data_IF_954157865425
#
_entry.id   IF_954157865425
#
_cell.length_a   1.000
_cell.length_b   1.000
_cell.length_c   1.000
_cell.angle_alpha   90.00
_cell.angle_beta   90.00
_cell.angle_gamma   90.00
#
_symmetry.space_group_name_H-M   'P 1'
#
loop_
_entity.id
_entity.type
_entity.pdbx_description
1 polymer ?
#
# COMPACT_ATOMS: atom_id res chain seq x y z
N UNK A 1 -10.12 -0.76 -4.51
CA UNK A 1 -9.67 -0.67 -6.21
C UNK A 1 -9.46 0.75 -6.75
N UNK A 2 -11.04 1.04 -6.72
CA UNK A 2 -11.25 2.28 -7.23
C UNK A 2 -10.27 3.77 -7.03
N UNK A 3 -9.81 3.81 -5.97
CA UNK A 3 -9.81 4.42 -5.30
C UNK A 3 -8.09 4.52 -5.59
N UNK A 4 -7.35 3.66 -5.70
CA UNK A 4 -6.24 3.24 -6.23
C UNK A 4 -6.03 3.38 -7.57
N UNK A 5 -6.27 3.26 -8.47
CA UNK A 5 -6.91 3.35 -10.19
C UNK A 5 -6.71 4.99 -10.48
N UNK A 6 -7.79 5.48 -9.30
CA UNK A 6 -8.04 6.99 -9.31
C UNK A 6 -6.42 7.97 -8.89
N UNK A 7 -5.78 7.58 -7.82
CA UNK A 7 -4.77 7.43 -7.36
C UNK A 7 -3.24 7.78 -8.29
N UNK A 8 -3.23 6.37 -9.13
CA UNK A 8 -2.31 5.91 -10.11
C UNK A 8 -2.74 7.54 -11.49
N UNK A 9 -3.66 7.92 -11.71
CA UNK A 9 -4.22 8.89 -12.63
C UNK A 9 -3.67 10.35 -12.13
N UNK A 10 -3.60 10.56 -10.67
CA UNK A 10 -3.20 11.87 -10.14
C UNK A 10 -1.62 11.41 -10.48
N UNK A 11 -0.73 10.52 -9.63
CA UNK A 11 0.89 10.46 -9.94
C UNK A 11 1.33 11.06 -11.39
N UNK A 12 0.39 10.26 -12.18
CA UNK A 12 1.08 9.88 -13.31
C UNK A 12 0.72 11.49 -14.54
N UNK A 13 -0.63 12.37 -13.80
CA UNK A 13 -0.81 13.77 -14.62
C UNK A 13 -0.21 14.80 -13.85
N UNK A 14 -0.27 14.39 -12.97
CA UNK A 14 0.08 16.16 -11.75
C UNK A 14 1.61 15.83 -11.28
N UNK A 15 2.12 14.59 -11.23
CA UNK A 15 3.36 14.72 -10.77
C UNK A 15 4.61 13.77 -11.59
N UNK A 16 4.18 13.34 -12.87
CA UNK A 16 5.23 12.45 -13.66
C UNK A 16 5.42 11.30 -12.99
N UNK A 17 4.35 10.74 -12.46
CA UNK A 17 5.09 9.72 -11.63
C UNK A 17 4.09 8.04 -11.74
N UNK A 18 4.81 7.48 -12.98
CA UNK A 18 3.77 6.23 -13.28
C UNK A 18 3.49 5.26 -12.17
N UNK A 19 2.75 4.27 -12.61
CA UNK A 19 2.37 3.16 -11.50
C UNK A 19 1.75 1.92 -12.32
N UNK A 20 2.43 1.07 -12.01
CA UNK A 20 1.64 -0.58 -11.94
C UNK A 20 0.58 -0.90 -11.09
N UNK A 21 -0.95 -1.35 -11.43
CA UNK A 21 -1.91 -0.96 -11.10
C UNK A 21 -2.05 -2.78 -10.65
N UNK A 22 -2.01 -3.23 -9.58
CA UNK A 22 -2.09 -4.77 -9.33
C UNK A 22 -3.68 -4.86 -8.24
N UNK A 23 -4.23 -5.78 -9.07
CA UNK A 23 -5.39 -6.61 -8.23
C UNK A 23 -5.34 -7.44 -6.73
N UNK A 24 -5.25 -7.04 -6.07
CA UNK A 24 -5.16 -7.99 -4.84
C UNK A 24 -6.11 -8.87 -4.61
N UNK A 25 -6.91 -10.14 -5.58
CA UNK A 25 -8.01 -10.78 -4.89
C UNK A 25 -7.86 -11.49 -3.58
N UNK A 26 -7.45 -12.00 -2.93
CA UNK A 26 -7.35 -12.52 -1.61
C UNK A 26 -5.71 -12.42 -1.12
N UNK A 27 -5.67 -11.32 0.03
CA UNK A 27 -4.54 -11.28 0.70
C UNK A 27 -4.10 -13.09 1.65
N UNK A 28 -5.39 -13.62 2.02
CA UNK A 28 -4.90 -14.22 2.85
C UNK A 28 -4.44 -15.62 1.71
N UNK A 29 -4.72 -15.81 0.58
CA UNK A 29 -3.98 -17.19 0.12
C UNK A 29 -2.87 -16.72 0.01
N UNK A 30 -2.59 -15.43 -0.77
CA UNK A 30 -1.03 -14.44 -0.42
C UNK A 30 0.21 -15.23 0.55
N UNK A 31 -1.03 -14.98 1.70
CA UNK A 31 -0.17 -15.02 2.80
C UNK A 31 0.39 -16.31 3.29
N UNK A 32 -0.87 -17.78 2.77
CA UNK A 32 -0.74 -18.92 2.89
C UNK A 32 0.38 -19.63 2.03
N UNK A 33 0.12 -19.13 1.02
CA UNK A 33 1.05 -19.64 -0.37
C UNK A 33 2.84 -19.04 -0.19
N UNK A 34 2.89 -18.25 0.76
CA UNK A 34 4.16 -17.50 1.22
C UNK A 34 4.56 -18.15 2.27
N UNK A 35 3.88 -18.23 3.44
CA UNK A 35 3.92 -19.66 4.50
C UNK A 35 4.66 -20.86 3.95
N UNK A 36 3.49 -21.21 3.13
CA UNK A 36 3.71 -22.66 2.42
C UNK A 36 5.62 -22.93 1.79
N UNK A 37 5.50 -22.17 1.27
CA UNK A 37 6.79 -21.64 0.56
C UNK A 37 8.40 -22.10 1.54
N UNK A 38 7.90 -20.49 2.48
CA UNK A 38 9.18 -20.72 3.51
C UNK A 38 9.04 -21.64 4.55
N UNK A 39 8.04 -22.64 4.99
CA UNK A 39 8.20 -23.82 5.18
C UNK A 39 8.66 -24.86 4.48
N UNK A 40 8.12 -25.11 3.04
CA UNK A 40 8.71 -26.03 2.26
C UNK A 40 10.50 -25.68 2.33
N UNK A 41 11.08 -24.42 2.28
CA UNK A 41 12.37 -23.98 1.88
C UNK A 41 13.05 -24.43 3.23
N UNK A 42 12.46 -23.93 4.66
CA UNK A 42 13.02 -24.05 5.88
C UNK A 42 13.62 -25.88 6.05
N UNK A 43 12.41 -26.82 5.55
CA UNK A 43 12.26 -28.34 5.41
C UNK A 43 13.41 -28.85 4.40
N UNK A 44 13.69 -28.17 3.24
CA UNK A 44 14.62 -28.89 2.04
C UNK A 44 15.60 -28.12 1.75
N UNK A 45 16.59 -27.75 2.69
CA UNK A 45 18.40 -27.29 2.79
C UNK A 45 18.59 -27.31 1.36
N UNK A 46 18.76 -28.31 0.96
CA UNK A 46 19.61 -28.97 -0.29
C UNK A 46 18.52 -29.16 -1.77
N UNK A 47 17.59 -28.66 -2.00
CA UNK A 47 16.63 -28.12 -2.95
C UNK A 47 16.76 -26.31 -3.57
N UNK A 48 16.81 -26.54 -4.84
CA UNK A 48 16.68 -25.25 -4.56
C UNK A 48 15.53 -24.39 -4.34
N UNK A 49 15.77 -23.23 -3.71
CA UNK A 49 14.41 -22.42 -2.44
C UNK A 49 13.30 -21.94 -4.12
N UNK A 50 12.04 -22.70 -3.40
CA UNK A 50 10.99 -21.44 -3.76
C UNK A 50 10.38 -20.30 -3.38
N UNK A 51 9.80 -19.29 -4.63
CA UNK A 51 9.51 -18.32 -4.31
C UNK A 51 8.29 -17.63 -4.02
N UNK A 52 7.50 -17.16 -2.90
CA UNK A 52 6.65 -16.54 -3.02
C UNK A 52 5.82 -16.10 -4.38
N UNK A 53 4.81 -16.86 -4.51
CA UNK A 53 3.52 -16.05 -5.67
C UNK A 53 3.91 -14.76 -5.68
N UNK A 54 3.46 -13.60 -4.52
CA UNK A 54 3.53 -12.24 -4.62
C UNK A 54 4.87 -11.63 -4.89
N UNK A 55 6.03 -12.73 -4.34
CA UNK A 55 7.54 -12.28 -4.65
C UNK A 55 7.33 -12.33 -6.41
N UNK A 56 7.12 -13.48 -6.77
CA UNK A 56 7.45 -13.39 -8.01
C UNK A 56 7.06 -12.44 -9.29
N UNK A 57 5.69 -12.21 -8.57
CA UNK A 57 4.73 -11.06 -9.53
C UNK A 57 5.46 -9.78 -9.35
N UNK A 58 5.84 -9.46 -8.19
CA UNK A 58 6.60 -8.10 -7.95
C UNK A 58 8.03 -7.66 -7.54
N UNK A 59 8.62 -8.95 -8.22
CA UNK A 59 10.48 -8.97 -8.66
C UNK A 59 10.73 -8.33 -9.47
N UNK A 60 10.22 -8.47 -10.71
CA UNK A 60 10.35 -7.55 -12.09
C UNK A 60 9.94 -6.46 -12.43
N UNK A 61 9.20 -5.60 -11.06
CA UNK A 61 8.95 -4.60 -11.11
C UNK A 61 9.68 -3.14 -10.18
N UNK A 62 9.78 -1.74 -10.63
CA UNK A 62 10.53 -0.83 -9.79
C UNK A 62 9.70 -0.01 -8.86
N UNK A 63 10.11 0.58 -8.23
CA UNK A 63 9.43 1.63 -7.43
C UNK A 63 8.91 0.95 -5.39
N UNK A 64 8.71 1.82 -5.15
CA UNK A 64 7.67 1.58 -3.33
C UNK A 64 6.11 0.60 -4.46
N UNK A 65 5.93 0.05 -3.01
CA UNK A 65 4.59 -0.90 -3.38
C UNK A 65 3.66 -0.03 -2.47
N UNK A 66 2.76 0.31 -2.41
CA UNK A 66 1.65 0.83 -1.81
C UNK A 66 0.34 0.18 -2.01
N UNK A 67 -0.30 -0.48 -0.67
CA UNK A 67 -1.47 -1.19 -0.84
C UNK A 67 -2.30 -0.33 -0.24
N UNK A 68 -4.12 -0.24 -0.74
CA UNK A 68 -5.12 0.16 0.11
C UNK A 68 -6.39 -0.59 0.34
N UNK A 69 -6.70 -1.04 1.27
CA UNK A 69 -8.01 -2.17 1.35
C UNK A 69 -9.00 -1.19 2.35
N UNK A 70 -10.75 -1.96 2.05
CA UNK A 70 -11.63 -1.56 3.12
C UNK A 70 -11.63 -2.24 4.32
N UNK A 71 -10.04 -2.95 4.97
CA UNK A 71 -9.61 -3.49 5.96
C UNK A 71 -8.84 -2.68 6.53
N UNK A 72 -8.79 -3.55 8.15
CA UNK A 72 -7.36 -2.89 8.64
C UNK A 72 -6.33 -3.35 8.31
N UNK A 73 -5.38 -2.49 8.61
CA UNK A 73 -3.70 -2.69 7.89
C UNK A 73 -3.00 -4.03 8.12
N UNK A 74 -3.38 -4.68 9.68
CA UNK A 74 -3.20 -5.91 9.78
C UNK A 74 -3.44 -7.24 9.16
N UNK A 75 -4.44 -7.01 8.22
CA UNK A 75 -5.04 -7.93 7.22
C UNK A 75 -4.25 -8.08 6.18
N UNK A 76 -3.82 -6.51 5.10
CA UNK A 76 -2.87 -6.42 3.91
C UNK A 76 -1.55 -6.88 4.47
N UNK A 77 -1.36 -6.28 5.96
CA UNK A 77 0.42 -6.57 6.82
C UNK A 77 0.77 -7.89 6.65
N UNK A 78 -0.28 -9.16 6.26
CA UNK A 78 0.33 -10.75 6.14
C UNK A 78 1.17 -11.07 5.48
N UNK A 79 1.43 -10.44 4.36
CA UNK A 79 1.94 -10.41 3.37
C UNK A 79 3.56 -9.42 3.12
N UNK A 80 3.66 -9.06 4.24
CA UNK A 80 4.86 -7.93 3.95
C UNK A 80 6.09 -8.79 3.45
N UNK A 81 6.38 -9.72 4.47
CA UNK A 81 7.77 -10.71 4.38
C UNK A 81 7.74 -11.02 3.50
N UNK A 82 6.66 -11.35 2.13
CA UNK A 82 6.24 -11.65 0.78
C UNK A 82 6.78 -10.42 -0.28
N UNK A 83 7.00 -9.19 0.35
CA UNK A 83 7.00 -8.58 -0.61
C UNK A 83 8.88 -7.84 -0.50
N UNK A 84 9.06 -8.15 -1.86
CA UNK A 84 10.52 -7.77 -1.95
C UNK A 84 11.06 -6.44 -1.86
N UNK A 85 10.13 -5.44 -1.50
CA UNK A 85 10.76 -3.92 -1.54
C UNK A 85 10.30 -2.96 -0.17
N UNK A 86 10.26 -1.68 -0.67
CA UNK A 86 9.38 -1.10 0.92
C UNK A 86 8.09 -1.25 0.37
N UNK A 87 6.85 -1.08 1.56
CA UNK A 87 5.75 -1.35 1.71
C UNK A 87 4.77 -1.08 2.70
N UNK A 88 4.12 0.27 2.20
CA UNK A 88 3.50 0.82 2.60
C UNK A 88 1.64 0.59 3.23
N UNK A 89 1.04 0.07 3.74
CA UNK A 89 -0.67 -0.32 3.79
C UNK A 89 -1.75 0.79 4.53
N UNK A 90 -2.21 1.38 3.82
CA UNK A 90 -3.59 1.88 4.10
C UNK A 90 -4.40 1.05 4.32
N UNK A 91 -5.02 1.24 5.35
CA UNK A 91 -6.36 0.37 5.99
C UNK A 91 -7.36 1.20 7.46
N UNK A 92 -8.01 0.55 7.11
CA UNK A 92 -9.61 1.17 7.97
C UNK A 92 -9.27 1.15 9.37
N UNK A 93 -8.12 1.38 10.26
CA UNK A 93 -8.01 0.68 11.26
C UNK A 93 -9.09 2.15 12.33
N UNK A 94 -9.66 1.52 13.38
CA UNK A 94 -10.15 2.18 14.75
C UNK A 94 -12.19 1.29 14.33
N UNK A 95 -12.59 2.65 15.26
CA UNK A 95 -14.02 2.43 15.13
C UNK A 95 -14.66 2.67 14.27
N UNK A 96 -15.73 1.74 13.29
CA UNK A 96 -16.96 2.35 12.61
C UNK A 96 -17.48 3.16 12.76
N UNK A 97 -18.42 4.25 11.99
CA UNK A 97 -18.98 5.55 12.16
C UNK A 97 -20.04 5.25 11.12
N UNK A 98 -21.11 6.11 11.32
CA UNK A 98 -22.11 6.51 10.21
C UNK A 98 -22.03 7.42 9.71
N UNK A 99 -21.60 7.47 8.06
CA UNK A 99 -21.01 8.33 7.13
C UNK A 99 -21.53 8.22 5.72
N UNK A 100 -21.06 9.01 4.76
CA UNK A 100 -21.27 8.09 3.61
C UNK A 100 -20.02 7.88 2.76
N UNK A 101 -19.54 6.64 1.88
CA UNK A 101 -19.08 5.92 1.38
C UNK A 101 -17.41 7.28 1.45
N UNK A 102 -17.66 8.17 0.66
CA UNK A 102 -16.45 9.10 0.80
C UNK A 102 -15.65 10.05 1.77
N UNK A 103 -16.96 10.31 2.97
CA UNK A 103 -16.11 10.94 4.07
C UNK A 103 -15.41 9.74 4.98
N UNK A 104 -16.06 8.31 4.72
CA UNK A 104 -15.37 7.08 5.43
C UNK A 104 -14.07 6.68 4.74
N UNK A 105 -14.14 7.06 3.93
CA UNK A 105 -12.71 6.86 3.14
C UNK A 105 -11.59 7.74 3.26
N UNK A 106 -12.11 8.35 3.20
CA UNK A 106 -11.46 10.31 3.78
C UNK A 106 -10.47 10.22 5.19
N UNK A 107 -11.81 9.61 5.74
CA UNK A 107 -11.77 9.80 7.38
C UNK A 107 -10.57 8.35 7.98
N UNK A 108 -10.86 7.22 7.21
CA UNK A 108 -9.89 6.20 7.41
C UNK A 108 -8.21 6.28 6.73
N UNK A 109 -8.53 7.39 5.84
CA UNK A 109 -7.19 7.59 5.05
C UNK A 109 -6.40 6.37 4.41
N UNK A 110 -7.43 6.06 3.92
CA UNK A 110 -7.90 4.70 2.55
C UNK A 110 -8.25 5.47 0.69
N UNK A 111 -8.90 6.92 0.69
CA UNK A 111 -9.04 7.21 -0.49
C UNK A 111 -7.99 7.18 -1.32
N UNK A 112 -8.34 7.97 -2.70
CA UNK A 112 -7.18 8.42 -3.34
C UNK A 112 -6.17 9.35 -3.31
N UNK A 113 -6.62 9.90 -2.12
CA UNK A 113 -5.37 11.03 -1.79
C UNK A 113 -4.51 10.93 -0.95
N UNK A 114 -5.17 9.80 0.26
CA UNK A 114 -4.23 8.92 0.66
C UNK A 114 -3.37 8.14 0.23
N UNK A 115 -3.58 7.69 -0.85
CA UNK A 115 -2.98 7.09 -1.90
C UNK A 115 -1.64 7.38 -1.91
N UNK A 116 -2.00 8.62 -3.32
CA UNK A 116 -0.77 9.59 -3.84
C UNK A 116 0.27 10.20 -2.76
N UNK A 117 -0.01 10.57 -1.42
CA UNK A 117 0.68 10.74 -0.46
C UNK A 117 1.89 9.82 0.52
N UNK A 118 1.30 8.47 -0.18
CA UNK A 118 2.00 7.16 0.72
C UNK A 118 2.93 6.62 -0.44
N UNK A 119 2.60 6.98 -1.71
CA UNK A 119 3.36 7.11 -2.82
C UNK A 119 4.19 7.44 -2.51
N UNK A 120 3.88 9.27 -2.72
CA UNK A 120 5.33 10.01 -2.55
C UNK A 120 6.41 9.82 -1.24
N UNK A 121 5.31 9.70 -0.28
CA UNK A 121 6.02 9.22 1.27
C UNK A 121 7.37 8.49 0.89
N UNK A 122 6.98 7.37 0.75
CA UNK A 122 7.42 5.76 0.20
C UNK A 122 8.89 6.37 -0.47
N UNK A 123 8.39 7.00 -1.73
CA UNK A 123 9.32 7.63 -3.23
C UNK A 123 10.44 8.68 -2.41
N UNK A 124 10.03 9.52 -1.30
CA UNK A 124 11.16 10.42 -0.71
C UNK A 124 12.00 9.77 0.39
N UNK A 125 11.44 8.70 1.00
CA UNK A 125 12.44 7.97 1.99
C UNK A 125 13.27 6.99 1.08
N UNK A 126 13.17 6.17 -0.06
CA UNK A 126 13.45 6.01 -1.04
C UNK A 126 14.79 7.18 -2.02
N UNK A 127 14.88 8.38 -1.58
CA UNK A 127 15.54 9.43 -2.11
C UNK A 127 14.91 9.85 -3.71
N UNK A 128 14.09 9.20 -3.98
CA UNK A 128 13.57 9.39 -5.71
C UNK A 128 12.99 10.98 -5.33
N UNK A 129 12.66 11.55 -4.71
CA UNK A 129 11.71 12.77 -4.30
C UNK A 129 11.82 13.69 -3.23
N UNK A 130 11.98 14.56 -2.99
CA UNK A 130 12.10 15.33 -2.18
C UNK A 130 10.66 15.52 -0.79
N UNK A 131 11.08 15.44 -0.06
CA UNK A 131 10.05 16.17 1.05
C UNK A 131 9.66 17.17 0.93
N UNK A 132 10.05 18.29 0.19
CA UNK A 132 9.05 19.53 -0.16
C UNK A 132 8.43 19.12 -1.19
N UNK A 133 7.96 18.47 -2.35
CA UNK A 133 7.44 17.71 -2.64
C UNK A 133 6.15 16.74 -2.16
N UNK A 134 6.20 16.14 -1.36
CA UNK A 134 5.31 15.49 -0.57
C UNK A 134 4.63 16.78 -0.23
N UNK A 135 5.18 17.95 0.92
CA UNK A 135 4.67 18.93 1.20
C UNK A 135 4.01 19.30 0.46
N UNK A 136 4.26 19.40 -0.98
CA UNK A 136 2.99 20.21 -1.86
C UNK A 136 1.85 19.41 -2.44
N UNK A 137 2.05 17.85 -2.39
CA UNK A 137 1.12 16.96 -2.80
C UNK A 137 -0.23 17.23 -1.46
N UNK A 138 0.52 17.67 0.02
CA UNK A 138 -0.66 17.63 0.86
C UNK A 138 -1.58 18.69 0.84
N UNK A 139 -0.62 19.67 0.40
CA UNK A 139 -1.82 20.99 0.28
C UNK A 139 -2.42 20.73 -1.19
N UNK A 140 -1.86 20.61 -1.91
CA UNK A 140 -2.75 20.37 -3.65
C UNK A 140 -3.77 19.43 -3.34
N UNK A 141 -3.55 18.37 -1.98
CA UNK A 141 -5.21 17.82 -2.37
C UNK A 141 -5.82 17.74 -1.24
N UNK A 142 -5.46 18.95 -0.03
CA UNK A 142 -5.68 19.17 0.73
C UNK A 142 -6.16 18.29 1.82
N UNK A 143 -4.93 17.76 2.36
CA UNK A 143 -4.72 16.83 3.36
C UNK A 143 -4.48 17.40 5.10
N UNK A 144 -5.23 17.70 5.69
CA UNK A 144 -5.08 18.09 6.84
C UNK A 144 -4.42 17.27 7.66
N UNK A 145 -2.85 17.66 8.25
CA UNK A 145 -1.70 17.05 9.07
C UNK A 145 -2.04 17.15 10.74
N UNK A 146 -3.65 18.00 11.01
CA UNK A 146 -4.29 17.88 12.52
C UNK A 146 -4.69 17.20 12.70
N UNK A 147 -5.33 16.59 11.74
CA UNK A 147 -6.47 15.79 11.70
C UNK A 147 -6.09 14.52 13.01
N UNK A 148 -7.32 14.08 13.60
CA UNK A 148 -6.93 13.14 14.61
C UNK A 148 -6.64 11.05 13.78
N UNK A 149 -5.57 10.58 14.76
CA UNK A 149 -5.65 9.48 14.20
C UNK A 149 -7.28 8.54 14.34
N UNK A 150 -7.43 7.77 13.06
CA UNK A 150 -8.81 7.32 13.26
C UNK A 150 -8.57 6.10 14.56
N UNK A 151 -7.96 5.57 15.37
CA UNK A 151 -7.76 4.79 16.36
C UNK A 151 -7.87 5.57 17.39
N UNK A 152 -7.68 7.05 17.68
CA UNK A 152 -7.58 7.37 19.01
C UNK A 152 -9.22 8.19 18.82
N UNK A 153 -10.10 8.17 18.11
CA UNK A 153 -11.49 8.83 18.02
C UNK A 153 -12.90 7.81 17.99
#
# INVERSE_FOLDING_TARGET
>A
MREVEAAAVILERDYSIAADIWSMTSVNELARDGHRVLRHNMMNPQTEPEVPYVTQCLAPTEGPVIAATDYIRAHTNQIREFIPRSFTVLGTDGFGRSDTRAQLREFFEVDRRYVVLAAMTALANEGSVSRDEVAKVMKDLGIDPTKPDPTSV
#
